data_IF_433618093378
#
_entry.id   IF_433618093378
#
_cell.length_a   1.000
_cell.length_b   1.000
_cell.length_c   1.000
_cell.angle_alpha   90.00
_cell.angle_beta   90.00
_cell.angle_gamma   90.00
#
_symmetry.space_group_name_H-M   'P 1'
#
loop_
_entity.id
_entity.type
_entity.pdbx_description
1 polymer ?
#
# COMPACT_ATOMS: atom_id res chain seq x y z
N UNK A 1 -7.23 19.86 30.89
CA UNK A 1 -7.19 20.24 30.11
C UNK A 1 -6.02 18.60 29.67
N UNK A 2 -5.08 18.23 30.65
CA UNK A 2 -4.49 17.40 30.69
C UNK A 2 -4.83 15.95 29.97
N UNK A 3 -6.41 15.78 30.39
CA UNK A 3 -6.84 15.09 29.53
C UNK A 3 -6.88 14.99 28.19
N UNK A 4 -6.87 15.98 27.75
CA UNK A 4 -7.66 15.89 26.17
C UNK A 4 -5.29 15.81 25.67
N UNK A 5 -4.56 16.53 26.30
CA UNK A 5 -3.23 16.14 26.08
C UNK A 5 -2.87 14.44 25.80
N UNK A 6 -2.98 14.59 27.33
CA UNK A 6 -3.21 12.84 27.35
C UNK A 6 -3.78 12.00 26.26
N UNK A 7 -4.94 12.32 25.62
CA UNK A 7 -5.59 11.62 24.68
C UNK A 7 -4.76 11.58 23.61
N UNK A 8 -4.38 12.76 22.77
CA UNK A 8 -3.40 13.21 21.84
C UNK A 8 -2.47 12.36 22.27
N UNK A 9 -1.50 12.29 23.10
CA UNK A 9 -0.03 11.26 23.00
C UNK A 9 -0.75 9.85 22.58
N UNK A 10 -1.93 9.63 23.62
CA UNK A 10 -1.88 8.13 23.08
C UNK A 10 -2.36 7.82 21.63
N UNK A 11 -3.03 8.76 21.23
CA UNK A 11 -3.30 8.29 19.87
C UNK A 11 -2.49 8.64 18.47
N UNK A 12 -1.33 9.26 19.39
CA UNK A 12 -0.18 9.13 18.50
C UNK A 12 0.71 7.71 18.54
N UNK A 13 0.59 7.41 20.06
CA UNK A 13 1.45 6.09 19.90
C UNK A 13 0.90 4.99 19.25
N UNK A 14 -0.45 4.95 19.79
CA UNK A 14 -1.39 4.14 18.69
C UNK A 14 -1.24 3.97 17.26
N UNK A 15 -1.32 5.28 16.75
CA UNK A 15 -0.75 5.37 15.39
C UNK A 15 0.17 4.60 15.01
N UNK A 16 1.70 5.09 15.74
CA UNK A 16 2.96 4.76 15.15
C UNK A 16 2.76 3.52 15.52
N UNK A 17 2.29 2.43 16.40
CA UNK A 17 2.12 1.01 16.61
C UNK A 17 1.35 0.36 15.69
N UNK A 18 0.02 1.14 14.79
CA UNK A 18 -0.18 0.41 13.65
C UNK A 18 0.47 1.07 12.39
N UNK A 19 1.20 1.40 12.42
CA UNK A 19 2.29 1.73 11.27
C UNK A 19 3.52 1.42 11.39
N UNK A 20 4.17 0.40 12.50
CA UNK A 20 5.27 0.06 12.79
C UNK A 20 5.11 -1.42 11.74
N UNK A 21 5.40 -1.21 10.17
CA UNK A 21 4.90 -2.12 9.33
C UNK A 21 6.16 -2.76 8.66
N UNK A 22 6.00 -3.57 8.29
CA UNK A 22 7.15 -4.00 7.48
C UNK A 22 7.67 -2.85 6.17
N UNK A 23 8.78 -2.84 5.77
CA UNK A 23 9.40 -1.99 5.02
C UNK A 23 8.72 -1.69 4.03
N UNK A 24 8.24 -2.97 3.08
CA UNK A 24 7.97 -2.46 1.53
C UNK A 24 6.40 -2.06 1.48
N UNK A 25 5.39 -2.42 3.07
CA UNK A 25 4.35 -1.69 3.54
C UNK A 25 4.46 0.03 3.56
N UNK A 26 5.03 0.09 3.92
CA UNK A 26 6.02 1.66 4.22
C UNK A 26 5.86 2.32 2.97
N UNK A 27 6.19 1.65 2.21
CA UNK A 27 6.95 2.24 0.79
C UNK A 27 5.53 2.32 -0.06
N UNK A 28 4.58 1.06 0.13
CA UNK A 28 3.69 1.48 -0.72
C UNK A 28 2.78 2.20 -0.42
N UNK A 29 2.75 3.03 1.24
CA UNK A 29 1.69 3.83 1.88
C UNK A 29 2.54 5.10 1.79
N UNK A 30 3.60 5.17 1.08
CA UNK A 30 4.37 6.58 1.31
C UNK A 30 3.35 6.93 -0.46
N UNK A 31 3.70 5.97 -1.03
CA UNK A 31 3.94 5.79 -2.72
C UNK A 31 2.08 6.59 -2.85
N UNK A 32 0.88 5.95 -2.24
CA UNK A 32 -0.39 5.65 -2.37
C UNK A 32 -0.62 7.29 -1.79
N UNK A 33 0.06 8.00 -0.64
CA UNK A 33 -0.22 8.88 -0.09
C UNK A 33 -1.46 8.40 1.27
N UNK A 34 -1.01 7.75 2.06
CA UNK A 34 -1.49 6.67 2.86
C UNK A 34 -0.93 6.74 4.24
N UNK A 35 -1.99 7.23 5.02
CA UNK A 35 -1.23 7.60 6.35
C UNK A 35 -1.31 6.40 7.51
N UNK A 36 -2.60 5.75 7.40
CA UNK A 36 -3.07 4.83 8.31
C UNK A 36 -3.63 3.96 7.66
N UNK A 37 -3.45 2.97 7.84
CA UNK A 37 -4.07 1.11 7.27
C UNK A 37 -5.19 1.07 7.10
N UNK A 38 -6.63 2.06 7.60
CA UNK A 38 -7.26 1.84 7.63
C UNK A 38 -7.73 2.82 5.50
N UNK A 39 -7.14 3.55 5.40
CA UNK A 39 -6.72 3.78 4.11
C UNK A 39 -6.34 3.25 2.88
N UNK A 40 -5.68 1.78 3.55
CA UNK A 40 -5.23 0.77 2.13
C UNK A 40 -6.82 0.41 1.55
N UNK A 41 -6.47 0.40 0.20
CA UNK A 41 -7.50 0.03 -0.79
C UNK A 41 -6.77 -0.98 -1.31
N UNK A 42 -7.52 -2.19 -1.47
CA UNK A 42 -7.57 -3.29 -2.71
C UNK A 42 -7.45 -2.92 -3.84
N UNK A 43 -6.50 -3.51 -4.38
CA UNK A 43 -6.32 -2.27 -6.00
C UNK A 43 -7.74 -3.33 -6.90
N UNK A 44 -8.20 -4.48 -6.68
CA UNK A 44 -9.04 -5.55 -7.32
C UNK A 44 -10.33 -4.68 -6.66
N UNK A 45 -10.90 -4.85 -6.09
CA UNK A 45 -12.11 -4.99 -5.64
C UNK A 45 -12.88 -3.62 -4.40
N UNK A 46 -11.50 -2.71 -4.21
CA UNK A 46 -12.14 -1.94 -3.43
C UNK A 46 -11.78 -2.01 -2.51
N UNK A 47 -12.14 -3.01 -1.46
CA UNK A 47 -12.23 -3.11 -0.15
C UNK A 47 -10.94 -2.73 0.23
N UNK A 48 -10.77 -2.94 1.93
CA UNK A 48 -9.68 -2.27 2.56
C UNK A 48 -8.59 -3.69 2.50
N UNK A 49 -7.42 -2.52 2.18
CA UNK A 49 -6.93 -4.02 1.64
C UNK A 49 -5.80 -4.28 3.07
N UNK A 50 -5.51 -5.68 2.95
CA UNK A 50 -4.66 -6.46 4.34
C UNK A 50 -3.27 -6.34 4.01
N UNK A 51 -2.83 -6.98 2.67
CA UNK A 51 -1.96 -7.47 2.12
C UNK A 51 -1.21 -6.82 1.37
N UNK A 52 0.21 -6.64 1.43
CA UNK A 52 1.07 -5.96 0.29
C UNK A 52 1.80 -6.90 -0.42
N UNK A 53 1.15 -7.37 -1.80
CA UNK A 53 1.62 -8.59 -2.28
C UNK A 53 2.97 -7.86 -3.53
N UNK A 54 3.55 -8.57 -3.59
CA UNK A 54 4.49 -8.72 -4.68
C UNK A 54 4.21 -9.08 -5.83
N UNK A 55 4.04 -8.47 -6.93
CA UNK A 55 4.15 -9.24 -8.00
C UNK A 55 4.55 -10.35 -8.80
N UNK A 56 6.27 -9.99 -8.29
CA UNK A 56 7.39 -10.46 -8.26
C UNK A 56 7.65 -10.94 -6.83
N UNK A 57 7.87 -12.13 -7.00
CA UNK A 57 8.04 -13.01 -6.18
C UNK A 57 9.59 -12.81 -5.35
N UNK A 58 9.20 -12.76 -3.72
CA UNK A 58 10.19 -12.25 -3.09
C UNK A 58 11.03 -13.68 -2.62
N UNK A 59 11.54 -14.58 -3.63
CA UNK A 59 11.75 -16.03 -3.32
C UNK A 59 12.93 -15.97 -2.42
N UNK A 60 13.19 -17.05 -1.53
CA UNK A 60 13.88 -17.64 -0.87
C UNK A 60 14.33 -16.46 0.18
N UNK A 61 13.85 -16.19 1.31
CA UNK A 61 14.12 -14.85 1.96
C UNK A 61 13.85 -13.72 1.97
N UNK A 62 13.43 -13.53 0.81
CA UNK A 62 13.24 -12.16 0.08
C UNK A 62 14.27 -11.21 -0.54
N UNK A 63 13.94 -10.38 -1.07
CA UNK A 63 15.13 -9.29 -1.62
C UNK A 63 14.48 -7.81 -1.44
N UNK A 64 15.38 -6.99 -0.49
CA UNK A 64 15.03 -5.92 -1.43
C UNK A 64 15.13 -5.43 -2.29
N UNK A 65 15.55 -5.94 -3.57
CA UNK A 65 15.85 -5.20 -4.78
C UNK A 65 13.72 -5.19 -5.80
N UNK A 66 12.98 -6.42 -4.60
CA UNK A 66 11.89 -6.20 -5.30
C UNK A 66 10.24 -5.41 -4.20
N UNK A 67 11.37 -4.81 -3.52
CA UNK A 67 10.32 -4.15 -2.35
C UNK A 67 10.62 -2.77 -3.70
N UNK A 68 10.84 -2.51 -4.84
CA UNK A 68 9.78 -0.92 -5.35
C UNK A 68 8.53 -0.72 -5.69
N UNK A 69 8.30 0.16 -5.67
CA UNK A 69 6.59 0.86 -5.58
C UNK A 69 6.13 0.09 -6.68
N UNK A 70 6.23 -0.36 -7.70
CA UNK A 70 5.45 -0.41 -8.57
C UNK A 70 4.91 -2.24 -8.52
N UNK A 71 6.05 -2.75 -7.73
CA UNK A 71 5.72 -3.98 -7.79
C UNK A 71 4.92 -4.53 -6.29
N UNK A 72 4.58 -3.40 -5.86
CA UNK A 72 3.90 -3.72 -3.91
C UNK A 72 2.33 -3.44 -4.61
N UNK A 73 1.77 -4.56 -4.54
CA UNK A 73 0.26 -4.48 -4.85
C UNK A 73 -0.77 -4.64 -3.65
N UNK A 74 -1.77 -3.78 -3.38
CA UNK A 74 -2.25 -3.58 -1.92
C UNK A 74 -4.06 -4.62 -2.57
N UNK A 75 -3.69 -5.37 -1.11
CA UNK A 75 -4.69 -6.66 -1.76
C UNK A 75 -5.53 -6.87 -0.53
N UNK A 76 -6.37 -7.15 -0.24
CA UNK A 76 -7.16 -7.76 0.67
C UNK A 76 -6.94 -9.12 0.66
N UNK A 77 -7.35 -10.11 1.61
CA UNK A 77 -6.81 -11.78 1.98
C UNK A 77 -7.05 -12.23 0.64
N UNK A 78 -8.56 -12.33 -0.24
CA UNK A 78 -9.02 -13.23 -0.85
C UNK A 78 -8.19 -12.93 -1.84
N UNK A 79 -8.43 -11.53 -2.63
CA UNK A 79 -7.40 -11.35 -3.45
C UNK A 79 -6.03 -12.04 -3.31
N UNK A 80 -5.10 -11.28 -2.60
CA UNK A 80 -4.62 -11.94 -2.09
C UNK A 80 -4.23 -13.48 -2.88
N UNK A 81 -4.93 -14.32 -1.96
CA UNK A 81 -4.81 -15.56 -2.30
C UNK A 81 -4.73 -16.11 -3.83
N UNK A 82 -5.71 -15.41 -4.21
CA UNK A 82 -6.16 -15.36 -5.76
C UNK A 82 -4.58 -15.45 -6.80
N UNK A 83 -4.41 -14.33 -6.67
CA UNK A 83 -3.12 -13.86 -7.29
C UNK A 83 -1.57 -14.84 -6.74
N UNK A 84 -2.00 -15.48 -5.13
CA UNK A 84 -0.92 -16.30 -5.17
C UNK A 84 -1.08 -17.69 -5.88
N UNK A 85 -2.74 -18.11 -6.12
CA UNK A 85 -2.39 -18.89 -6.77
C UNK A 85 -2.70 -19.52 -8.36
N UNK A 86 -2.96 -18.11 -9.00
CA UNK A 86 -3.19 -17.87 -10.46
C UNK A 86 -2.29 -16.94 -10.80
N UNK A 87 -1.46 -17.58 -12.03
CA UNK A 87 -0.43 -16.34 -12.49
C UNK A 87 -0.72 -15.62 -13.15
N UNK A 88 -2.01 -15.25 -14.49
CA UNK A 88 -2.63 -15.00 -14.93
C UNK A 88 -3.54 -13.72 -13.77
N UNK A 89 -4.03 -14.03 -12.86
CA UNK A 89 -4.78 -13.33 -12.16
C UNK A 89 -4.00 -12.40 -11.41
N UNK A 90 -2.91 -12.95 -11.18
CA UNK A 90 -1.49 -12.38 -10.39
C UNK A 90 -1.08 -10.94 -11.26
N UNK A 91 -0.92 -11.23 -12.43
CA UNK A 91 -0.67 -10.62 -13.63
C UNK A 91 -1.83 -9.32 -13.75
N UNK A 92 -2.86 -9.78 -13.97
CA UNK A 92 -3.76 -8.77 -13.97
C UNK A 92 -4.08 -7.80 -12.86
N UNK A 93 -3.72 -8.41 -11.75
CA UNK A 93 -3.25 -7.04 -10.64
C UNK A 93 -2.57 -6.28 -10.95
N UNK A 94 -1.91 -6.70 -11.54
CA UNK A 94 -0.10 -6.01 -11.55
C UNK A 94 -0.47 -4.56 -12.30
N UNK A 95 -1.07 -5.16 -13.59
CA UNK A 95 -2.05 -4.10 -14.70
C UNK A 95 -3.33 -3.23 -13.88
N UNK A 96 -3.96 -3.69 -12.93
CA UNK A 96 -4.84 -2.87 -12.37
C UNK A 96 -3.92 -1.86 -11.80
N UNK A 97 -2.56 -2.50 -11.20
CA UNK A 97 -2.24 -1.19 -10.02
C UNK A 97 -1.22 -0.35 -10.44
N UNK A 98 -0.60 -0.42 -11.78
CA UNK A 98 -0.33 0.37 -12.51
C UNK A 98 -0.86 1.21 -13.45
N UNK A 99 -1.90 1.00 -13.56
CA UNK A 99 -3.12 1.72 -13.60
C UNK A 99 -3.69 2.86 -12.77
N UNK A 100 -3.58 2.43 -11.88
CA UNK A 100 -3.93 2.97 -10.60
C UNK A 100 -2.69 4.07 -10.35
N UNK A 101 -1.90 3.82 -9.95
CA UNK A 101 -0.32 4.48 -10.18
C UNK A 101 -0.06 5.32 -11.18
N UNK A 102 -0.59 5.16 -12.05
CA UNK A 102 -0.60 6.34 -13.34
C UNK A 102 -1.91 7.06 -13.17
N UNK A 103 -3.14 6.61 -12.43
CA UNK A 103 -4.23 7.73 -12.70
C UNK A 103 -3.36 8.75 -11.35
N UNK A 104 -2.99 8.25 -10.50
CA UNK A 104 -2.36 9.41 -9.19
C UNK A 104 -1.49 10.05 -9.19
N UNK A 105 -0.66 9.56 -10.28
CA UNK A 105 0.15 10.92 -11.01
C UNK A 105 -0.73 11.78 -11.67
N UNK A 106 -1.36 11.22 -12.49
CA UNK A 106 -2.06 12.17 -13.34
C UNK A 106 -2.87 13.41 -12.83
N UNK A 107 -3.34 12.86 -11.57
CA UNK A 107 -3.67 13.67 -10.57
C UNK A 107 -2.85 14.54 -9.85
N UNK A 108 -1.99 14.53 -9.70
CA UNK A 108 -1.11 15.43 -9.74
C UNK A 108 -0.51 16.36 -9.64
N UNK A 109 -0.15 16.11 -10.93
CA UNK A 109 0.02 17.04 -12.32
C UNK A 109 -0.92 17.67 -13.02
N UNK A 110 -2.15 17.08 -12.57
CA UNK A 110 -3.28 18.04 -12.91
C UNK A 110 -3.40 18.93 -11.65
N UNK A 111 -2.86 19.03 -10.89
CA UNK A 111 -3.44 19.91 -9.39
C UNK A 111 -2.25 20.93 -9.49
N UNK A 112 -1.48 20.62 -10.42
CA UNK A 112 -0.05 21.46 -10.19
C UNK A 112 1.00 20.93 -9.30
N UNK A 113 0.60 19.65 -8.90
CA UNK A 113 1.47 19.24 -7.92
C UNK A 113 3.21 18.52 -8.69
N UNK A 114 3.26 19.02 -10.20
CA UNK A 114 4.80 18.94 -11.12
C UNK A 114 5.60 19.75 -10.87
N UNK A 115 5.37 20.58 -10.07
CA UNK A 115 6.43 21.78 -9.87
C UNK A 115 7.40 21.39 -9.02
N UNK A 116 8.64 21.15 -9.55
CA UNK A 116 9.80 21.20 -9.26
C UNK A 116 10.26 21.62 -8.26
#
# INVERSE_FOLDING_TARGET
MSLAFTDWVIEEQEREERLDLKEHTKALFKGRGWKIPEDAVCVNCGVMAVDTHHYRNRAMGGSKYLDYYENLIPLCRLCHDCAESDKEVNHTFYIKNLREILRIEEEKYKNGDHSQ
#
